data_IF_457887003709
#
_entry.id   IF_457887003709
#
_cell.length_a   1.000
_cell.length_b   1.000
_cell.length_c   1.000
_cell.angle_alpha   90.00
_cell.angle_beta   90.00
_cell.angle_gamma   90.00
#
_symmetry.space_group_name_H-M   'P 1'
#
loop_
_entity.id
_entity.type
_entity.pdbx_description
1 polymer ?
#
# COMPACT_ATOMS: atom_id res chain seq x y z
N UNK A 1 -15.53 49.41 43.18
CA UNK A 1 -16.69 49.38 42.39
C UNK A 1 -16.50 50.61 41.67
N UNK A 2 -17.28 50.57 40.59
CA UNK A 2 -17.95 51.93 39.93
C UNK A 2 -16.55 52.82 39.20
N UNK A 3 -17.20 52.62 37.93
CA UNK A 3 -16.78 52.48 36.21
C UNK A 3 -16.99 54.44 35.66
N UNK A 4 -15.64 54.69 34.83
CA UNK A 4 -16.77 55.58 33.89
C UNK A 4 -15.72 56.43 33.44
N UNK A 5 -14.68 56.37 32.46
CA UNK A 5 -15.04 56.48 31.26
C UNK A 5 -14.63 58.47 31.04
N UNK A 6 -14.00 58.73 30.41
CA UNK A 6 -13.82 60.06 29.04
C UNK A 6 -12.24 59.82 28.28
N UNK A 7 -12.74 60.41 27.27
CA UNK A 7 -12.01 60.07 25.82
C UNK A 7 -11.97 61.34 25.19
N UNK A 8 -10.67 60.91 24.88
CA UNK A 8 -10.35 62.29 23.27
C UNK A 8 -8.55 61.48 22.95
N UNK A 9 -8.44 61.33 21.81
CA UNK A 9 -8.25 62.15 20.36
C UNK A 9 -6.87 62.18 20.48
N UNK A 10 -5.85 61.76 20.00
CA UNK A 10 -5.60 62.33 18.57
C UNK A 10 -4.66 61.03 18.14
N UNK A 11 -4.51 60.42 17.25
CA UNK A 11 -3.33 60.18 16.19
C UNK A 11 -3.88 59.94 15.01
N UNK A 12 -3.09 60.17 14.14
CA UNK A 12 -3.03 60.77 12.81
C UNK A 12 -3.76 59.75 11.40
N UNK A 13 -4.62 60.23 10.76
CA UNK A 13 -4.20 59.36 9.22
C UNK A 13 -3.26 59.51 8.70
N UNK A 14 -3.17 58.45 8.46
CA UNK A 14 -2.08 57.61 6.77
C UNK A 14 -2.57 56.59 6.35
N UNK A 15 -3.49 57.64 4.78
CA UNK A 15 -3.96 56.24 4.15
C UNK A 15 -3.00 56.26 3.22
N UNK A 16 -3.07 54.93 2.89
CA UNK A 16 -2.16 54.56 2.25
C UNK A 16 -2.94 52.90 1.81
N UNK A 17 -3.56 52.89 0.48
CA UNK A 17 -4.89 51.87 -0.26
C UNK A 17 -4.25 50.32 -0.56
N UNK A 18 -5.08 49.78 -0.69
CA UNK A 18 -5.10 48.44 -1.19
C UNK A 18 -3.98 47.46 -1.71
N UNK A 19 -4.40 45.81 -1.19
CA UNK A 19 -5.24 45.34 -1.70
C UNK A 19 -5.56 44.27 -0.36
N UNK A 20 -7.13 44.01 -0.41
CA UNK A 20 -7.40 42.71 -0.37
C UNK A 20 -7.24 41.77 -0.86
N UNK A 21 -6.20 40.60 -0.82
CA UNK A 21 -6.47 39.39 -1.49
C UNK A 21 -7.22 38.26 -0.28
N UNK A 22 -8.69 38.25 -0.69
CA UNK A 22 -9.00 37.00 -0.19
C UNK A 22 -8.58 35.73 -0.52
N UNK A 23 -8.22 34.64 -0.19
CA UNK A 23 -7.84 33.35 -0.41
C UNK A 23 -8.82 32.25 -0.30
N UNK A 24 -10.01 32.54 -1.24
CA UNK A 24 -10.99 31.09 -1.23
C UNK A 24 -9.88 30.51 -2.71
N UNK A 25 -9.86 29.30 -3.07
CA UNK A 25 -9.39 28.91 -4.54
C UNK A 25 -8.94 27.45 -3.77
N UNK A 26 -9.46 26.07 -3.93
CA UNK A 26 -8.93 25.13 -4.27
C UNK A 26 -7.75 25.03 -5.14
N UNK A 27 -6.69 25.15 -5.18
CA UNK A 27 -5.98 24.57 -6.20
C UNK A 27 -5.69 23.32 -6.10
N UNK A 28 -5.44 21.86 -6.53
CA UNK A 28 -4.89 20.77 -6.77
C UNK A 28 -3.56 20.94 -6.27
N UNK A 29 -2.90 20.18 -5.11
CA UNK A 29 -1.50 20.83 -5.12
C UNK A 29 -0.70 19.58 -6.47
N UNK A 30 0.02 20.59 -7.09
CA UNK A 30 0.80 19.95 -7.99
C UNK A 30 1.67 19.28 -7.48
N UNK A 31 1.45 17.44 -7.59
CA UNK A 31 2.19 17.18 -7.28
C UNK A 31 3.34 17.03 -7.73
N UNK A 32 4.22 16.65 -7.22
CA UNK A 32 6.04 16.09 -8.02
C UNK A 32 5.91 15.09 -8.27
N UNK A 33 6.15 14.94 -9.27
CA UNK A 33 6.69 13.75 -10.49
C UNK A 33 8.10 13.38 -10.03
N UNK A 34 7.95 11.72 -9.73
CA UNK A 34 9.25 11.73 -8.92
C UNK A 34 10.22 11.59 -9.71
N UNK A 35 11.36 12.37 -9.19
CA UNK A 35 12.33 12.55 -9.52
C UNK A 35 13.63 11.21 -10.13
N UNK A 36 13.79 10.85 -11.25
CA UNK A 36 14.52 9.85 -11.28
C UNK A 36 15.86 10.20 -12.30
N UNK A 37 17.56 10.08 -11.75
CA UNK A 37 18.03 10.37 -12.53
C UNK A 37 18.31 9.11 -13.92
N UNK A 38 18.58 9.54 -14.88
CA UNK A 38 18.94 9.13 -15.82
C UNK A 38 19.79 6.98 -15.23
N UNK A 39 20.77 7.35 -14.59
CA UNK A 39 21.44 6.30 -14.57
C UNK A 39 21.02 5.57 -13.15
N UNK A 40 20.21 5.80 -12.44
CA UNK A 40 19.88 5.71 -11.00
C UNK A 40 19.40 4.24 -11.06
N UNK A 41 20.25 3.45 -10.50
CA UNK A 41 19.49 1.82 -10.44
C UNK A 41 18.58 1.61 -9.58
N UNK A 42 18.33 2.17 -8.33
CA UNK A 42 17.98 2.16 -7.11
C UNK A 42 16.88 3.28 -6.97
N UNK A 43 15.81 2.69 -6.80
CA UNK A 43 14.41 4.15 -6.41
C UNK A 43 13.74 3.45 -5.20
N UNK A 44 13.94 4.05 -4.38
CA UNK A 44 13.08 4.09 -2.60
C UNK A 44 11.68 4.97 -3.12
N UNK A 45 10.78 4.25 -2.78
CA UNK A 45 9.42 5.33 -2.78
C UNK A 45 9.05 5.12 -1.04
N UNK A 46 8.39 5.70 -0.35
CA UNK A 46 8.33 6.10 1.07
C UNK A 46 7.03 6.63 1.35
N UNK A 47 5.81 5.92 2.37
CA UNK A 47 4.79 6.57 2.28
C UNK A 47 4.43 6.26 3.90
N UNK A 48 3.55 7.64 4.19
CA UNK A 48 2.73 7.21 5.63
C UNK A 48 1.32 7.07 4.84
N UNK A 49 0.70 7.54 3.55
CA UNK A 49 -0.10 7.66 3.29
C UNK A 49 -0.29 6.47 1.88
N UNK A 50 -0.83 5.52 2.34
CA UNK A 50 -0.64 4.31 1.06
C UNK A 50 -1.42 5.03 -0.02
N UNK A 51 -2.55 5.44 -0.08
CA UNK A 51 -3.04 5.69 -0.98
C UNK A 51 -2.82 6.63 -2.29
N UNK A 52 -1.23 7.04 -1.76
CA UNK A 52 -0.38 8.24 -2.66
C UNK A 52 -0.24 7.35 -4.30
N UNK A 53 0.61 5.95 -3.03
CA UNK A 53 1.85 4.65 -3.55
C UNK A 53 1.63 4.12 -4.86
N UNK A 54 0.29 3.80 -5.27
CA UNK A 54 -0.06 2.80 -6.08
C UNK A 54 0.07 3.77 -7.52
N UNK A 55 0.04 5.41 -7.67
CA UNK A 55 0.44 6.44 -9.00
C UNK A 55 1.89 6.05 -8.82
N UNK A 56 2.66 6.16 -7.71
CA UNK A 56 3.99 6.04 -7.57
C UNK A 56 4.86 5.36 -8.19
N UNK A 57 4.50 3.84 -7.53
CA UNK A 57 4.43 2.49 -8.35
C UNK A 57 4.05 2.73 -9.66
N UNK A 58 3.12 2.61 -10.36
CA UNK A 58 2.75 2.57 -11.41
C UNK A 58 3.65 3.54 -12.63
N UNK A 59 3.89 4.86 -12.05
CA UNK A 59 5.34 5.92 -12.33
C UNK A 59 6.63 5.39 -12.31
N UNK A 60 6.67 4.87 -11.32
CA UNK A 60 8.32 3.71 -11.39
C UNK A 60 8.26 2.39 -12.09
N UNK A 61 7.65 1.72 -12.39
CA UNK A 61 7.10 1.03 -13.12
C UNK A 61 7.40 1.49 -14.65
N UNK A 62 6.82 2.33 -15.13
CA UNK A 62 7.08 2.82 -16.49
C UNK A 62 8.26 3.45 -16.94
N UNK A 63 8.76 3.42 -15.58
CA UNK A 63 10.25 3.79 -16.16
C UNK A 63 11.30 3.05 -16.02
N UNK A 64 10.38 1.62 -15.90
CA UNK A 64 11.20 -0.06 -15.84
C UNK A 64 11.73 -0.05 -14.15
N UNK A 65 11.51 0.32 -13.61
CA UNK A 65 11.53 -0.23 -12.07
C UNK A 65 10.75 -1.05 -11.79
N UNK A 66 11.22 -2.52 -10.91
CA UNK A 66 10.90 -3.79 -10.63
C UNK A 66 10.76 -3.71 -8.45
N UNK A 67 9.84 -3.99 -8.19
CA UNK A 67 9.83 -3.62 -7.15
C UNK A 67 10.80 -5.52 -6.38
N UNK A 68 12.05 -4.88 -5.57
CA UNK A 68 12.65 -5.90 -4.89
C UNK A 68 12.32 -5.97 -3.31
N UNK A 69 11.91 -5.15 -2.59
CA UNK A 69 11.38 -5.22 -1.18
C UNK A 69 10.99 -4.26 -0.53
N UNK A 70 10.16 -4.42 0.23
CA UNK A 70 9.53 -3.77 1.26
C UNK A 70 9.80 -3.59 2.81
N UNK A 71 9.66 -3.00 3.38
CA UNK A 71 10.07 -2.61 4.58
C UNK A 71 9.30 -1.57 5.50
N UNK A 72 9.18 -1.89 6.97
CA UNK A 72 8.66 -0.63 7.48
C UNK A 72 9.83 0.29 7.71
N UNK A 73 9.44 1.65 7.51
CA UNK A 73 10.71 2.53 7.89
C UNK A 73 10.47 3.40 9.10
N UNK A 74 9.60 3.51 9.89
CA UNK A 74 9.46 3.47 10.82
C UNK A 74 7.32 3.01 11.21
N UNK A 75 7.08 3.09 12.21
CA UNK A 75 5.79 2.82 12.75
C UNK A 75 4.33 3.11 12.14
N UNK A 76 4.65 4.48 11.03
CA UNK A 76 3.87 4.87 10.55
C UNK A 76 3.64 5.33 9.04
N UNK A 77 5.84 4.59 8.58
CA UNK A 77 5.72 4.97 7.52
C UNK A 77 6.18 3.48 6.66
N UNK A 78 6.41 3.00 5.38
CA UNK A 78 6.68 1.90 4.63
C UNK A 78 7.41 2.73 3.53
N UNK A 79 8.63 1.92 3.15
CA UNK A 79 9.13 1.82 1.87
C UNK A 79 9.29 0.49 0.96
N UNK A 80 9.32 1.13 -0.02
CA UNK A 80 9.74 -0.06 -1.33
C UNK A 80 10.45 0.60 -1.72
N UNK A 81 11.48 -0.75 -1.75
CA UNK A 81 13.04 -0.15 -2.84
C UNK A 81 12.48 -1.46 -3.99
N UNK A 82 13.08 -0.66 -4.94
CA UNK A 82 13.09 -1.10 -6.39
C UNK A 82 14.16 -0.86 -7.24
N UNK A 83 14.29 -1.28 -8.59
CA UNK A 83 15.83 -1.46 -9.14
C UNK A 83 14.80 -1.49 -10.68
N UNK A 84 16.39 -0.83 -11.03
CA UNK A 84 15.97 -0.72 -12.73
C UNK A 84 16.37 -2.02 -13.14
N UNK A 85 15.56 -2.46 -14.23
CA UNK A 85 15.18 -3.43 -15.11
C UNK A 85 16.36 -3.31 -16.43
N UNK A 86 16.80 -4.22 -16.80
CA UNK A 86 17.44 -4.15 -18.04
C UNK A 86 16.37 -4.06 -19.29
N UNK A 87 15.38 -4.79 -19.08
CA UNK A 87 14.55 -4.78 -20.12
C UNK A 87 13.02 -4.22 -19.99
N UNK A 88 12.55 -3.17 -20.48
CA UNK A 88 11.33 -2.78 -19.63
C UNK A 88 9.80 -3.43 -20.33
N UNK A 89 10.12 -4.61 -21.65
CA UNK A 89 8.84 -5.10 -22.38
C UNK A 89 8.62 -6.07 -20.70
N UNK A 90 9.77 -6.72 -19.83
CA UNK A 90 8.75 -7.42 -18.63
C UNK A 90 8.70 -6.78 -17.50
N UNK A 91 7.64 -5.72 -17.78
CA UNK A 91 7.27 -4.68 -17.16
C UNK A 91 6.43 -5.72 -16.60
N UNK A 92 6.71 -5.68 -14.64
CA UNK A 92 5.21 -6.04 -13.62
C UNK A 92 3.91 -5.22 -13.55
N UNK A 93 2.91 -5.51 -13.68
CA UNK A 93 1.94 -4.27 -13.06
C UNK A 93 2.00 -4.59 -11.98
N UNK A 94 1.58 -3.39 -10.65
CA UNK A 94 1.68 -3.85 -9.12
C UNK A 94 0.55 -3.26 -8.92
N UNK A 95 -0.24 -4.15 -7.64
CA UNK A 95 -0.97 -3.38 -7.09
C UNK A 95 -1.48 -3.54 -5.43
N UNK A 96 -1.41 -2.44 -4.65
CA UNK A 96 -1.64 -1.80 -3.71
C UNK A 96 -2.35 -2.45 -2.69
N UNK A 97 -2.37 -3.11 -1.93
CA UNK A 97 -3.45 -3.33 -0.50
C UNK A 97 -3.29 -3.13 0.74
N UNK A 98 -3.96 -2.25 1.19
CA UNK A 98 -3.89 -2.09 2.65
C UNK A 98 -5.29 -1.42 3.33
N UNK A 99 -5.05 -2.58 4.64
CA UNK A 99 -6.26 -2.71 5.07
C UNK A 99 -6.03 -3.15 6.54
N UNK A 100 -7.44 -2.60 7.44
CA UNK A 100 -7.13 -2.43 8.67
C UNK A 100 -7.89 -4.18 9.39
N UNK A 101 -8.62 -4.76 8.29
CA UNK A 101 -9.87 -6.05 7.96
C UNK A 101 -9.58 -7.25 7.54
N UNK A 102 -9.48 -8.30 8.42
CA UNK A 102 -9.08 -9.21 7.87
C UNK A 102 -10.20 -10.27 6.83
N UNK A 103 -11.09 -10.09 7.35
CA UNK A 103 -12.34 -10.48 5.82
C UNK A 103 -11.89 -9.50 4.30
N UNK A 104 -12.27 -8.44 4.73
CA UNK A 104 -11.45 -7.63 3.89
C UNK A 104 -10.55 -7.98 2.64
N UNK A 105 -9.12 -8.24 3.82
CA UNK A 105 -7.77 -8.65 2.90
C UNK A 105 -8.07 -10.14 2.70
N UNK A 106 -8.53 -11.13 2.95
CA UNK A 106 -9.08 -12.26 2.51
C UNK A 106 -9.67 -11.74 0.79
N UNK A 107 -10.96 -10.94 0.80
CA UNK A 107 -11.64 -10.60 -0.66
C UNK A 107 -10.91 -9.90 -1.69
N UNK A 108 -10.46 -9.11 -1.01
CA UNK A 108 -9.34 -8.06 -1.90
C UNK A 108 -7.95 -8.68 -2.55
N UNK A 109 -7.29 -9.65 -1.66
CA UNK A 109 -6.40 -10.45 -2.14
C UNK A 109 -7.12 -11.39 -3.35
N UNK A 110 -7.85 -12.48 -2.98
CA UNK A 110 -8.32 -13.18 -3.76
C UNK A 110 -9.46 -12.32 -5.36
N UNK A 111 -9.71 -10.85 -4.97
CA UNK A 111 -10.45 -10.33 -6.25
C UNK A 111 -9.21 -9.88 -7.40
N UNK A 112 -7.75 -9.61 -6.56
CA UNK A 112 -6.59 -9.49 -7.33
C UNK A 112 -6.00 -10.55 -7.68
N UNK A 113 -6.24 -11.96 -7.47
CA UNK A 113 -5.75 -12.87 -7.82
C UNK A 113 -6.34 -13.64 -9.14
N UNK A 114 -7.67 -13.16 -8.91
CA UNK A 114 -8.64 -13.61 -9.74
C UNK A 114 -8.30 -12.74 -11.69
N UNK A 115 -7.51 -11.97 -11.48
CA UNK A 115 -6.96 -10.54 -12.25
C UNK A 115 -5.51 -11.25 -12.77
N UNK A 116 -4.50 -11.89 -11.86
CA UNK A 116 -3.28 -13.01 -12.03
C UNK A 116 -2.55 -12.04 -10.89
N UNK A 117 -3.01 -11.49 -10.29
CA UNK A 117 -1.91 -10.37 -9.73
C UNK A 117 -1.43 -11.81 -8.42
N UNK A 118 -0.28 -11.95 -8.02
CA UNK A 118 0.34 -12.90 -7.26
C UNK A 118 1.00 -11.90 -6.05
N UNK A 119 0.80 -12.03 -4.63
CA UNK A 119 1.45 -11.61 -3.61
C UNK A 119 2.77 -11.92 -3.84
N UNK A 120 3.38 -10.19 -3.34
CA UNK A 120 4.98 -10.60 -2.90
C UNK A 120 4.95 -10.54 -1.51
N UNK A 121 5.32 -11.45 -1.16
CA UNK A 121 5.93 -11.44 0.54
C UNK A 121 6.68 -10.87 1.55
N UNK A 122 8.04 -10.77 0.59
CA UNK A 122 8.64 -9.12 0.34
C UNK A 122 8.78 -8.14 0.82
N UNK A 123 7.31 -7.84 0.82
CA UNK A 123 6.47 -6.62 0.91
C UNK A 123 5.40 -6.13 1.87
N UNK A 124 5.39 -7.59 2.62
CA UNK A 124 4.21 -7.84 3.52
C UNK A 124 4.53 -7.24 4.65
N UNK A 125 3.97 -5.78 5.37
CA UNK A 125 4.60 -4.99 6.73
C UNK A 125 2.86 -5.02 7.05
N UNK A 126 3.14 -4.36 8.62
CA UNK A 126 2.04 -3.80 9.25
C UNK A 126 2.60 -2.35 9.38
N UNK A 127 1.83 -1.21 9.60
CA UNK A 127 2.03 0.42 10.19
C UNK A 127 1.20 0.57 10.65
N UNK A 128 1.14 1.77 11.59
CA UNK A 128 0.07 2.36 12.36
C UNK A 128 0.04 3.18 11.13
N UNK A 129 -1.79 3.09 11.30
CA UNK A 129 -3.43 3.85 10.65
C UNK A 129 -3.54 4.94 10.87
N UNK A 130 -4.40 5.85 10.65
CA UNK A 130 -4.81 7.33 11.57
C UNK A 130 -5.83 6.37 12.54
N UNK A 131 -6.40 5.12 12.93
CA UNK A 131 -7.27 4.76 13.91
C UNK A 131 -6.97 3.05 14.23
N UNK A 132 -5.85 2.07 13.40
CA UNK A 132 -5.43 0.97 13.98
C UNK A 132 -4.56 0.88 13.50
N UNK A 133 -4.26 -0.27 13.27
CA UNK A 133 -2.57 -0.99 12.73
C UNK A 133 -3.17 -1.69 11.60
N UNK A 134 -2.83 -1.32 10.29
CA UNK A 134 -2.67 -1.75 8.77
C UNK A 134 -1.49 -2.64 8.70
N UNK A 135 -2.30 -3.92 7.66
CA UNK A 135 -1.51 -4.32 6.80
C UNK A 135 -1.56 -4.24 5.65
N UNK A 136 -0.39 -3.89 5.10
CA UNK A 136 0.21 -3.28 3.83
C UNK A 136 1.45 -3.79 3.02
N UNK A 137 0.77 -4.73 1.62
CA UNK A 137 1.35 -5.73 0.63
C UNK A 137 1.30 -5.01 -0.56
N UNK A 138 2.35 -5.56 -1.41
CA UNK A 138 2.35 -5.09 -2.99
C UNK A 138 1.67 -6.82 -3.30
N UNK A 139 1.17 -6.37 -4.53
CA UNK A 139 0.43 -7.64 -5.75
C UNK A 139 1.53 -7.37 -6.68
N UNK A 140 2.00 -8.19 -7.48
CA UNK A 140 2.53 -8.19 -9.15
C UNK A 140 2.11 -9.10 -10.04
N UNK A 141 1.21 -8.67 -11.16
CA UNK A 141 1.28 -9.33 -12.65
C UNK A 141 2.26 -9.27 -13.35
N UNK A 142 3.21 -10.25 -13.84
CA UNK A 142 3.94 -10.31 -14.88
C UNK A 142 2.46 -10.11 -16.38
N UNK A 143 3.24 -9.27 -17.05
CA UNK A 143 2.61 -9.11 -18.71
C UNK A 143 2.58 -10.18 -19.10
N UNK A 144 1.70 -10.48 -19.91
CA UNK A 144 0.90 -12.20 -20.50
C UNK A 144 0.97 -13.20 -20.11
N UNK A 145 1.12 -13.25 -18.06
CA UNK A 145 0.50 -13.97 -17.10
C UNK A 145 -0.66 -15.05 -17.48
N UNK A 146 -1.02 -16.10 -17.54
CA UNK A 146 -2.69 -16.25 -17.48
C UNK A 146 -2.57 -17.11 -15.96
N UNK A 147 -1.94 -17.21 -15.41
CA UNK A 147 -1.77 -17.69 -13.88
C UNK A 147 -2.85 -17.00 -13.35
N UNK A 148 -3.15 -17.87 -12.23
CA UNK A 148 -4.35 -17.15 -11.21
C UNK A 148 -3.86 -17.91 -10.12
N UNK A 149 -4.60 -17.67 -8.86
CA UNK A 149 -3.80 -17.15 -7.46
C UNK A 149 -5.32 -17.86 -6.57
N UNK A 150 -5.38 -18.58 -5.47
CA UNK A 150 -6.14 -18.40 -4.77
C UNK A 150 -5.43 -18.26 -3.10
N UNK A 151 -5.89 -17.64 -2.21
CA UNK A 151 -5.70 -16.82 -0.90
C UNK A 151 -6.40 -17.62 -0.06
N UNK A 152 -6.12 -18.48 1.13
CA UNK A 152 -6.24 -18.30 2.67
C UNK A 152 -5.32 -17.52 3.58
N UNK A 153 -5.92 -17.08 3.98
CA UNK A 153 -5.32 -16.12 5.23
C UNK A 153 -6.15 -16.58 6.53
N UNK A 154 -5.63 -16.68 7.87
CA UNK A 154 -5.16 -16.98 8.82
C UNK A 154 -4.74 -16.09 9.93
N UNK A 155 -6.12 -15.76 11.27
CA UNK A 155 -5.47 -14.66 12.15
C UNK A 155 -5.66 -15.53 13.74
N UNK A 156 -4.19 -15.33 14.32
CA UNK A 156 -4.43 -16.23 15.44
C UNK A 156 -3.66 -16.05 16.49
N UNK A 157 -3.40 -15.89 17.53
CA UNK A 157 -2.34 -15.84 18.41
C UNK A 157 -1.80 -17.27 18.77
N UNK A 158 -2.94 -18.24 18.67
CA UNK A 158 -2.43 -19.32 18.72
C UNK A 158 -1.85 -20.59 18.05
N UNK A 159 -0.35 -20.86 18.22
CA UNK A 159 0.36 -21.37 17.56
C UNK A 159 0.33 -22.96 16.60
N UNK A 160 -0.80 -23.33 17.71
CA UNK A 160 -0.82 -24.74 17.85
C UNK A 160 -2.37 -24.60 16.48
N UNK A 161 -3.28 -23.65 16.75
CA UNK A 161 -4.36 -23.52 15.82
C UNK A 161 -3.55 -22.90 14.22
N UNK A 162 -2.88 -21.96 14.52
CA UNK A 162 -2.31 -21.62 13.19
C UNK A 162 -1.15 -22.77 12.44
N UNK A 163 -0.66 -23.79 13.31
CA UNK A 163 -0.03 -24.99 12.89
C UNK A 163 -1.30 -25.83 12.20
N UNK A 164 -2.27 -25.91 12.61
CA UNK A 164 -3.48 -27.05 11.94
C UNK A 164 -3.95 -26.70 11.13
N UNK A 165 -4.00 -25.40 10.77
CA UNK A 165 -4.99 -24.05 9.49
C UNK A 165 -3.68 -24.70 8.65
N UNK A 166 -2.56 -24.26 8.69
CA UNK A 166 -0.75 -24.56 7.80
C UNK A 166 -1.20 -25.91 7.06
N UNK A 167 -1.06 -27.21 8.00
CA UNK A 167 -1.13 -28.42 7.69
C UNK A 167 -2.82 -29.05 7.03
N UNK A 168 -3.75 -28.61 7.45
CA UNK A 168 -4.95 -28.48 6.45
C UNK A 168 -4.37 -28.26 5.03
N UNK A 169 -4.00 -26.78 5.43
CA UNK A 169 -3.94 -26.15 3.60
C UNK A 169 -3.40 -26.97 2.89
N UNK A 170 -2.05 -26.96 3.22
CA UNK A 170 -1.16 -28.09 2.32
C UNK A 170 -2.04 -29.39 2.31
N UNK A 171 -2.16 -30.03 2.88
CA UNK A 171 -3.11 -30.97 2.23
C UNK A 171 -4.41 -30.81 0.94
N UNK A 172 -4.43 -29.47 1.54
CA UNK A 172 -5.23 -29.14 0.45
C UNK A 172 -4.67 -28.56 -1.18
N UNK A 173 -3.25 -28.41 -1.11
CA UNK A 173 -2.36 -28.16 -2.35
C UNK A 173 -2.24 -26.61 -2.14
N UNK A 174 -2.65 -25.89 -1.10
CA UNK A 174 -2.10 -24.78 -0.81
C UNK A 174 -0.51 -24.91 -0.17
N UNK A 175 0.49 -23.79 -0.50
CA UNK A 175 1.98 -23.72 0.26
C UNK A 175 1.80 -22.04 1.21
N UNK A 176 2.56 -21.85 1.51
CA UNK A 176 3.04 -20.61 2.18
C UNK A 176 3.81 -19.69 1.78
N UNK A 177 2.48 -18.44 1.50
CA UNK A 177 3.05 -17.34 0.85
C UNK A 177 3.84 -16.32 1.75
N UNK A 178 3.35 -16.00 2.72
CA UNK A 178 3.40 -14.87 3.76
C UNK A 178 2.92 -15.16 5.05
N UNK A 179 3.63 -14.46 6.19
CA UNK A 179 3.51 -14.14 6.98
C UNK A 179 3.78 -12.86 7.89
N UNK A 180 2.97 -12.11 8.65
CA UNK A 180 2.68 -10.37 8.90
C UNK A 180 2.13 -10.93 10.11
N UNK A 181 2.91 -9.83 11.36
CA UNK A 181 1.95 -10.05 12.65
C UNK A 181 1.21 -8.36 12.50
N UNK A 182 0.01 -8.74 13.46
CA UNK A 182 -0.51 -7.04 13.96
C UNK A 182 -1.57 -6.96 14.89
N UNK A 183 -0.55 -7.39 16.33
CA UNK A 183 -1.68 -7.60 17.48
C UNK A 183 -1.59 -9.49 17.70
N UNK A 184 -1.78 -9.82 15.93
CA UNK A 184 -2.18 -11.12 16.00
C UNK A 184 -1.33 -12.18 15.16
N UNK A 185 -0.56 -13.31 15.14
CA UNK A 185 0.15 -13.77 13.64
C UNK A 185 -1.08 -14.07 12.56
N UNK A 186 -0.51 -13.70 11.56
CA UNK A 186 -1.32 -13.71 10.40
C UNK A 186 -0.47 -14.24 9.04
N UNK A 187 -1.10 -15.77 8.69
CA UNK A 187 -0.64 -16.29 7.50
C UNK A 187 -1.20 -16.41 6.60
N UNK A 188 -0.78 -16.06 5.42
CA UNK A 188 -1.13 -16.33 3.94
C UNK A 188 -0.94 -17.59 3.39
N UNK A 189 -1.41 -18.17 3.02
CA UNK A 189 -1.03 -19.73 1.59
C UNK A 189 -1.63 -19.49 0.41
N UNK A 190 -1.29 -19.80 -0.30
CA UNK A 190 -1.40 -19.66 -1.71
C UNK A 190 -1.47 -21.18 -2.62
N UNK A 191 -2.01 -21.20 -3.35
CA UNK A 191 -2.17 -22.20 -4.39
C UNK A 191 -2.77 -21.48 -6.14
N UNK A 192 -1.80 -21.74 -7.24
CA UNK A 192 -1.62 -21.22 -8.48
C UNK A 192 -2.46 -22.05 -8.97
N UNK A 193 -3.13 -21.88 -10.02
CA UNK A 193 -4.02 -22.42 -11.13
C UNK A 193 -3.90 -21.51 -12.37
N UNK A 194 -4.28 -22.39 -13.31
CA UNK A 194 -4.43 -21.99 -15.04
C UNK A 194 -5.40 -21.66 -15.41
N UNK A 195 -5.82 -20.70 -15.49
CA UNK A 195 -7.08 -19.80 -16.44
C UNK A 195 -7.56 -21.44 -17.30
N UNK A 196 -8.89 -21.27 -16.99
CA UNK A 196 -9.22 -22.83 -17.72
C UNK A 196 -9.05 -23.88 -16.84
N UNK A 197 -8.21 -24.47 -16.09
CA UNK A 197 -8.68 -25.83 -15.11
C UNK A 197 -9.24 -25.07 -14.20
N UNK A 198 -10.49 -26.13 -14.29
CA UNK A 198 -11.20 -26.06 -13.33
C UNK A 198 -10.92 -26.19 -11.86
N UNK A 199 -11.03 -25.54 -10.90
CA UNK A 199 -11.01 -25.49 -9.20
C UNK A 199 -11.75 -26.99 -8.93
N UNK A 200 -10.94 -27.85 -9.00
CA UNK A 200 -10.96 -29.06 -8.47
C UNK A 200 -12.01 -28.98 -6.92
N UNK A 201 -13.29 -29.17 -7.73
CA UNK A 201 -14.15 -29.46 -6.02
C UNK A 201 -13.50 -30.62 -5.43
N UNK A 202 -12.72 -30.32 -5.06
CA UNK A 202 -12.28 -31.30 -3.27
C UNK A 202 -13.36 -31.75 -2.67
N UNK A 203 -14.06 -33.30 -2.82
CA UNK A 203 -14.64 -33.47 -2.05
C UNK A 203 -15.31 -33.10 -0.63
#
# INVERSE_FOLDING_TARGET
MKVLFSLALVCALAVAAAAQGKKNGDEPETRQKLKIEPDQRYLMLATQKTSTMQKELDEATSRGFRVLTGSPTSTTEMAVLMERVADPASAYQYRLLATTKIATMRKELNASAQEGYRLLPRTMTSKDGFLSVEVVMLMEKAHGSDKRYEYRLYATMSEKKMRAEIEKSEAEGFTLAGMVSRGEHMVIMEREYREGQTLSQVP
#
